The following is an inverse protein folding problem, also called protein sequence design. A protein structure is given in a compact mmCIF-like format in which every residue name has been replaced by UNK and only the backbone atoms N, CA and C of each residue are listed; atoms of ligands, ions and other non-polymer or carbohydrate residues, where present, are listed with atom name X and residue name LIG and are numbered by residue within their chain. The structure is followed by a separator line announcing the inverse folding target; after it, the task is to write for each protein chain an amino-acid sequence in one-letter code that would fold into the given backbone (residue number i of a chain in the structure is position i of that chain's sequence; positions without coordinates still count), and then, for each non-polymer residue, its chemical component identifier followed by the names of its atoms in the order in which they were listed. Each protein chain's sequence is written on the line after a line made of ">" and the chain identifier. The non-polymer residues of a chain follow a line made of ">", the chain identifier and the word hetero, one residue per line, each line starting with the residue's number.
data_IF_552884419669
#
_entry.id   IF_552884419669
#
_cell.length_a   1.000
_cell.length_b   1.000
_cell.length_c   1.000
_cell.angle_alpha   90.00
_cell.angle_beta   90.00
_cell.angle_gamma   90.00
#
_symmetry.space_group_name_H-M   'P 1'
#
loop_
_entity.id
_entity.type
_entity.pdbx_description
1 polymer ?
#
# COMPACT_ATOMS: atom_id res chain seq x y z
N UNK A 1 -51.60 -63.01 -4.69
CA UNK A 1 -51.51 -62.13 -3.38
C UNK A 1 -49.95 -62.36 -2.80
N UNK A 2 -49.21 -61.54 -2.59
CA UNK A 2 -47.81 -61.24 -2.21
C UNK A 2 -47.65 -62.75 -0.84
N UNK A 3 -46.51 -63.28 -0.69
CA UNK A 3 -46.14 -64.55 -0.18
C UNK A 3 -45.93 -63.21 1.38
N UNK A 4 -46.49 -63.44 2.38
CA UNK A 4 -46.30 -62.46 3.89
C UNK A 4 -44.67 -62.94 4.25
N UNK A 5 -44.51 -64.15 4.11
CA UNK A 5 -42.76 -64.16 4.52
C UNK A 5 -41.55 -63.48 3.90
N UNK A 6 -42.11 -63.68 2.28
CA UNK A 6 -41.35 -62.58 1.38
C UNK A 6 -41.39 -61.18 1.76
N UNK A 7 -42.57 -60.79 1.80
CA UNK A 7 -42.46 -59.30 2.60
C UNK A 7 -41.87 -58.93 3.62
N UNK A 8 -41.75 -59.68 5.12
CA UNK A 8 -40.88 -60.09 5.87
C UNK A 8 -39.23 -60.00 5.36
N UNK A 9 -38.79 -61.01 4.85
CA UNK A 9 -37.84 -60.76 5.02
C UNK A 9 -37.09 -59.48 3.65
N UNK A 10 -37.96 -59.22 2.64
CA UNK A 10 -37.50 -58.07 2.35
C UNK A 10 -37.71 -56.56 3.32
N UNK A 11 -38.24 -57.04 4.16
CA UNK A 11 -38.91 -55.31 5.26
C UNK A 11 -37.22 -55.80 6.04
N UNK A 12 -37.09 -57.29 6.53
CA UNK A 12 -35.42 -56.98 7.50
C UNK A 12 -34.49 -56.46 6.57
N UNK A 13 -34.54 -56.85 5.15
CA UNK A 13 -33.21 -56.43 4.45
C UNK A 13 -33.29 -55.03 4.05
N UNK A 14 -34.18 -54.22 3.88
CA UNK A 14 -34.37 -53.22 4.00
C UNK A 14 -34.35 -52.39 5.04
N UNK A 15 -34.54 -52.80 6.42
CA UNK A 15 -33.77 -52.21 7.81
C UNK A 15 -32.26 -52.49 8.14
N UNK A 16 -31.60 -53.82 7.38
CA UNK A 16 -30.12 -54.06 7.49
C UNK A 16 -29.91 -53.08 6.86
N UNK A 17 -30.39 -52.81 5.38
CA UNK A 17 -29.78 -51.64 4.62
C UNK A 17 -29.46 -50.42 5.34
N UNK A 18 -30.63 -50.22 6.10
CA UNK A 18 -30.60 -48.66 6.58
C UNK A 18 -30.15 -48.49 7.95
N UNK A 19 -29.68 -49.55 8.54
CA UNK A 19 -28.74 -49.62 9.47
C UNK A 19 -27.49 -49.56 8.88
N UNK A 20 -27.12 -50.27 8.37
CA UNK A 20 -25.90 -50.35 7.44
C UNK A 20 -25.23 -48.61 6.79
N UNK A 21 -25.95 -48.27 6.09
CA UNK A 21 -26.14 -46.45 5.77
C UNK A 21 -26.59 -45.86 6.93
N UNK A 22 -27.03 -45.74 8.05
CA UNK A 22 -26.71 -44.64 9.14
C UNK A 22 -25.22 -44.98 9.79
N UNK A 23 -24.89 -46.53 9.73
CA UNK A 23 -23.67 -46.76 10.44
C UNK A 23 -22.47 -45.91 10.07
N UNK A 24 -22.02 -46.44 8.52
CA UNK A 24 -21.53 -45.36 7.51
C UNK A 24 -21.32 -44.16 7.44
N UNK A 25 -22.61 -43.29 7.54
CA UNK A 25 -22.77 -42.27 7.98
C UNK A 25 -22.14 -41.12 8.91
N UNK A 26 -22.20 -42.06 10.12
CA UNK A 26 -21.81 -41.79 11.39
C UNK A 26 -20.23 -41.92 11.47
N UNK A 27 -19.78 -42.64 10.19
CA UNK A 27 -18.19 -43.27 10.51
C UNK A 27 -17.58 -42.00 9.77
N UNK A 28 -18.14 -41.60 8.38
CA UNK A 28 -18.41 -40.87 7.57
C UNK A 28 -17.62 -39.31 8.47
N UNK A 29 -18.88 -39.57 9.20
CA UNK A 29 -19.19 -37.77 9.49
C UNK A 29 -17.90 -37.69 10.70
N UNK A 30 -17.90 -38.81 11.64
CA UNK A 30 -16.47 -38.48 12.66
C UNK A 30 -14.82 -38.57 12.12
N UNK A 31 -15.01 -39.20 10.78
CA UNK A 31 -13.59 -38.89 10.14
C UNK A 31 -13.53 -37.40 9.68
N UNK A 32 -14.87 -37.14 8.56
CA UNK A 32 -14.19 -35.88 8.21
C UNK A 32 -14.29 -34.89 10.02
N UNK A 33 -15.06 -34.53 11.00
CA UNK A 33 -15.07 -34.13 12.20
C UNK A 33 -13.52 -33.74 12.55
N UNK A 34 -12.97 -35.33 12.93
CA UNK A 34 -11.39 -35.63 13.22
C UNK A 34 -10.49 -35.16 12.42
N UNK A 35 -11.10 -35.16 10.87
CA UNK A 35 -10.29 -33.92 9.81
C UNK A 35 -10.10 -32.39 10.29
N UNK A 36 -11.18 -31.59 9.60
CA UNK A 36 -11.35 -30.71 10.40
C UNK A 36 -10.97 -29.89 11.80
N UNK A 37 -10.97 -30.88 12.79
CA UNK A 37 -10.72 -31.07 13.97
C UNK A 37 -9.18 -30.59 14.22
N UNK A 38 -8.17 -31.46 13.30
CA UNK A 38 -7.42 -31.58 13.31
C UNK A 38 -6.20 -30.00 12.52
N UNK A 39 -6.74 -29.78 11.49
CA UNK A 39 -6.59 -28.67 10.51
C UNK A 39 -7.07 -27.00 11.65
N UNK A 40 -7.86 -27.46 12.54
CA UNK A 40 -8.00 -26.03 13.06
C UNK A 40 -6.98 -26.21 14.83
N UNK A 41 -6.80 -27.26 15.02
CA UNK A 41 -5.16 -27.13 15.90
C UNK A 41 -4.47 -26.86 15.30
N UNK A 42 -4.00 -26.86 14.36
CA UNK A 42 -2.93 -27.01 13.53
C UNK A 42 -2.96 -25.62 12.95
N UNK A 43 -3.94 -24.46 12.92
CA UNK A 43 -4.12 -23.37 12.74
C UNK A 43 -3.98 -22.35 14.05
N UNK A 44 -4.39 -23.00 14.96
CA UNK A 44 -4.26 -22.18 16.29
C UNK A 44 -3.40 -22.19 17.13
N UNK A 45 -2.74 -23.27 16.76
CA UNK A 45 -1.02 -23.46 17.25
C UNK A 45 -0.04 -22.48 16.66
N UNK A 46 -0.46 -21.77 15.61
CA UNK A 46 0.59 -21.32 14.73
C UNK A 46 0.08 -20.12 14.15
N UNK A 47 -0.76 -19.68 14.67
CA UNK A 47 -1.80 -18.07 13.87
C UNK A 47 -1.29 -17.32 13.74
N UNK A 48 0.25 -17.30 15.09
CA UNK A 48 1.05 -16.12 14.79
C UNK A 48 1.93 -16.06 13.33
N UNK A 49 2.97 -17.02 12.60
CA UNK A 49 3.16 -17.64 11.74
C UNK A 49 2.00 -16.90 10.39
N UNK A 50 1.10 -17.68 10.75
CA UNK A 50 0.27 -17.45 9.73
C UNK A 50 -0.43 -15.93 9.06
N UNK A 51 -0.96 -15.30 10.63
CA UNK A 51 -0.55 -14.05 10.34
C UNK A 51 0.15 -12.97 10.05
N UNK A 52 1.72 -13.69 10.09
CA UNK A 52 3.13 -12.96 10.00
C UNK A 52 2.88 -13.21 8.70
N UNK A 53 2.68 -13.91 7.73
CA UNK A 53 2.59 -14.50 6.25
C UNK A 53 2.11 -13.34 5.72
N UNK A 54 0.72 -13.08 6.06
CA UNK A 54 -1.01 -12.62 5.59
C UNK A 54 -0.40 -11.12 5.51
N UNK A 55 0.07 -10.87 6.39
CA UNK A 55 1.04 -9.77 6.72
C UNK A 55 1.87 -8.58 6.03
N UNK A 56 2.73 -9.94 5.35
CA UNK A 56 3.97 -9.20 4.26
C UNK A 56 3.35 -9.35 2.99
N UNK A 57 3.12 -8.41 2.43
CA UNK A 57 2.95 -8.68 0.76
C UNK A 57 3.85 -8.29 -0.22
N UNK A 58 4.54 -8.95 -1.29
CA UNK A 58 5.48 -8.76 -2.05
C UNK A 58 5.01 -8.83 -3.57
N UNK A 59 5.73 -7.76 -3.65
CA UNK A 59 4.78 -7.44 -6.18
C UNK A 59 5.88 -6.94 -6.61
N UNK A 60 5.96 -7.32 -7.92
CA UNK A 60 6.80 -7.19 -8.66
C UNK A 60 6.20 -6.21 -9.76
N UNK A 61 6.25 -4.92 -9.95
CA UNK A 61 5.46 -3.85 -10.67
C UNK A 61 6.47 -3.92 -11.98
N UNK A 62 5.80 -3.60 -13.53
CA UNK A 62 6.46 -3.74 -14.75
C UNK A 62 5.65 -3.20 -15.82
N UNK A 63 5.24 -1.92 -15.79
CA UNK A 63 4.06 -1.50 -16.91
C UNK A 63 4.14 -2.31 -18.26
N UNK A 64 5.01 -2.79 -18.41
CA UNK A 64 5.00 -3.76 -19.80
C UNK A 64 5.17 -5.25 -19.33
N UNK A 65 4.26 -5.15 -18.49
CA UNK A 65 4.30 -7.19 -18.53
C UNK A 65 3.02 -7.26 -19.17
N UNK A 66 3.33 -8.43 -20.08
CA UNK A 66 2.30 -8.75 -20.79
C UNK A 66 1.12 -9.36 -19.85
N UNK A 67 1.23 -10.07 -19.32
CA UNK A 67 0.66 -11.37 -18.50
C UNK A 67 0.89 -11.31 -16.88
N UNK A 68 0.44 -10.18 -16.56
CA UNK A 68 0.58 -9.68 -14.82
C UNK A 68 -0.06 -10.63 -13.73
N UNK A 69 0.26 -11.68 -13.01
CA UNK A 69 -0.51 -12.71 -11.95
C UNK A 69 -1.11 -12.12 -11.11
N UNK A 70 -1.31 -10.50 -10.25
CA UNK A 70 -1.92 -9.82 -9.81
C UNK A 70 -2.11 -10.71 -8.28
N UNK A 71 -0.87 -11.32 -7.67
CA UNK A 71 -1.20 -12.20 -6.82
C UNK A 71 0.16 -11.80 -5.84
N UNK A 72 -0.01 -11.62 -4.30
CA UNK A 72 1.30 -11.81 -3.70
C UNK A 72 2.23 -12.63 -3.77
N UNK A 73 3.57 -11.68 -4.49
CA UNK A 73 5.13 -12.44 -4.75
C UNK A 73 4.92 -12.48 -6.14
N UNK A 74 3.70 -11.74 -6.83
CA UNK A 74 3.43 -11.52 -8.14
C UNK A 74 3.88 -10.83 -9.25
N UNK A 75 3.34 -10.96 -10.06
CA UNK A 75 3.69 -9.25 -11.51
C UNK A 75 2.27 -8.61 -10.82
N UNK A 76 2.46 -6.87 -11.31
CA UNK A 76 1.72 -5.98 -11.54
C UNK A 76 1.70 -5.06 -12.54
N UNK A 77 1.30 -4.33 -13.28
CA UNK A 77 1.30 -3.24 -14.39
C UNK A 77 1.28 -2.05 -13.86
N UNK A 78 0.55 -1.62 -12.68
CA UNK A 78 0.68 -1.03 -11.91
C UNK A 78 0.54 -0.75 -10.70
N UNK A 79 1.41 0.21 -9.81
CA UNK A 79 1.56 0.28 -8.45
C UNK A 79 0.49 0.27 -7.38
N UNK A 80 -1.15 0.93 -8.04
CA UNK A 80 -2.09 1.00 -7.66
C UNK A 80 -2.71 -0.41 -7.20
N UNK A 81 -2.75 -0.93 -8.59
CA UNK A 81 -3.06 -2.63 -8.40
C UNK A 81 -2.25 -3.67 -7.40
N UNK A 82 -0.87 -3.44 -7.26
CA UNK A 82 -0.26 -3.83 -6.43
C UNK A 82 -0.66 -3.51 -5.34
N UNK A 83 -0.79 -1.94 -4.73
CA UNK A 83 -1.90 -1.82 -3.05
C UNK A 83 -2.88 -1.88 -2.86
N UNK A 84 -3.71 -1.88 -3.82
CA UNK A 84 -5.02 -2.64 -3.75
C UNK A 84 -5.16 -4.47 -3.24
N UNK A 85 -4.12 -4.94 -4.34
CA UNK A 85 -4.12 -6.40 -3.98
C UNK A 85 -3.88 -6.41 -1.84
N UNK A 86 -2.69 -5.59 -1.91
CA UNK A 86 -2.26 -6.22 -0.73
C UNK A 86 -3.11 -5.57 0.51
N UNK A 87 -3.10 -6.56 1.42
CA UNK A 87 -3.89 -6.63 2.91
C UNK A 87 -3.92 -5.27 3.48
N UNK A 88 -5.08 -4.99 4.29
CA UNK A 88 -4.63 -3.67 4.98
C UNK A 88 -3.81 -3.77 6.12
N UNK A 89 -3.04 -2.84 6.93
CA UNK A 89 -2.14 -3.04 7.98
C UNK A 89 -0.96 -3.91 7.26
N UNK A 90 -0.77 -4.16 6.25
CA UNK A 90 0.58 -5.21 5.76
C UNK A 90 2.31 -4.34 5.65
N UNK A 91 3.08 -5.11 5.76
CA UNK A 91 4.07 -4.61 5.17
C UNK A 91 4.23 -4.74 3.67
N UNK A 92 4.16 -4.07 3.27
CA UNK A 92 4.21 -4.34 1.46
C UNK A 92 5.29 -3.61 0.88
N UNK A 93 6.12 -4.93 0.19
CA UNK A 93 7.26 -4.39 -0.62
C UNK A 93 6.84 -4.50 -2.22
N UNK A 94 7.36 -3.29 -2.69
CA UNK A 94 7.15 -3.41 -4.29
C UNK A 94 8.28 -2.90 -4.95
N UNK A 95 8.38 -3.88 -5.84
CA UNK A 95 9.63 -3.86 -6.73
C UNK A 95 9.57 -2.95 -8.23
N UNK A 96 10.29 -2.33 -8.51
CA UNK A 96 10.35 -1.68 -9.52
C UNK A 96 11.07 -1.95 -11.02
N UNK A 97 10.41 -2.09 -11.95
CA UNK A 97 11.29 -2.29 -12.96
C UNK A 97 12.37 -1.43 -13.13
N UNK A 98 13.59 -1.60 -13.54
CA UNK A 98 14.69 -0.61 -13.55
C UNK A 98 14.36 0.12 -14.71
N UNK A 99 14.60 1.57 -14.52
CA UNK A 99 14.89 2.60 -15.56
C UNK A 99 13.48 2.92 -16.00
N UNK A 100 12.18 2.62 -15.71
CA UNK A 100 10.87 2.49 -16.23
C UNK A 100 9.87 3.57 -15.50
N UNK A 101 8.96 3.72 -15.78
CA UNK A 101 8.16 5.04 -15.42
C UNK A 101 6.93 4.55 -15.44
N UNK A 102 6.39 4.83 -13.98
CA UNK A 102 5.37 4.27 -13.57
C UNK A 102 4.69 5.29 -13.34
N UNK A 103 3.29 5.24 -13.94
CA UNK A 103 2.56 6.59 -13.79
C UNK A 103 1.56 6.46 -12.80
N UNK A 104 1.36 7.68 -12.03
CA UNK A 104 0.08 7.50 -10.87
C UNK A 104 -1.20 7.80 -11.56
N UNK A 105 -2.44 7.48 -12.11
CA UNK A 105 -3.04 8.48 -12.77
C UNK A 105 -4.12 8.28 -12.10
N UNK A 106 -4.41 8.03 -10.84
CA UNK A 106 -5.75 7.96 -9.87
C UNK A 106 -4.83 8.03 -8.48
N UNK A 107 -5.34 8.12 -7.47
CA UNK A 107 -5.22 8.30 -6.27
C UNK A 107 -4.76 6.68 -5.63
N UNK A 108 -3.40 6.66 -4.79
CA UNK A 108 -2.67 5.72 -4.49
C UNK A 108 -3.35 5.45 -3.28
N UNK A 109 -4.43 4.72 -2.15
CA UNK A 109 -4.97 4.87 -1.04
C UNK A 109 -4.16 3.88 -0.31
N UNK A 110 -3.60 3.97 0.79
CA UNK A 110 -2.19 3.64 1.69
C UNK A 110 -2.94 2.62 2.32
N UNK A 111 -4.10 3.18 3.32
CA UNK A 111 -4.55 2.83 4.47
C UNK A 111 -4.19 1.92 5.10
N UNK A 112 -3.33 2.34 5.89
CA UNK A 112 -2.50 1.81 7.05
C UNK A 112 -1.18 1.08 6.55
N UNK A 113 -1.13 1.00 5.62
CA UNK A 113 -0.03 -0.10 5.11
C UNK A 113 1.32 0.30 5.06
N UNK A 114 2.64 -0.49 5.22
CA UNK A 114 3.94 0.33 5.18
C UNK A 114 4.19 0.17 3.84
N UNK A 115 4.23 1.13 2.43
CA UNK A 115 4.69 0.81 1.12
C UNK A 115 6.05 0.59 1.51
N UNK A 116 6.81 0.36 1.04
CA UNK A 116 8.62 0.08 0.81
C UNK A 116 8.81 -0.15 -0.81
N UNK A 117 9.17 1.36 -1.94
CA UNK A 117 9.56 0.76 -3.61
C UNK A 117 10.72 0.52 -3.28
N UNK A 118 11.45 -0.16 -4.14
CA UNK A 118 12.81 -0.89 -4.27
C UNK A 118 13.13 -1.31 -6.02
N UNK A 119 14.05 -0.88 -6.45
CA UNK A 119 15.00 -1.04 -7.39
C UNK A 119 14.82 -2.52 -7.83
N UNK A 120 14.18 -3.23 -8.55
CA UNK A 120 14.16 -4.28 -9.09
C UNK A 120 15.85 -4.98 -10.03
N UNK A 121 16.50 -4.81 -8.94
CA UNK A 121 18.32 -4.89 -10.43
C UNK A 121 19.07 -3.81 -10.76
N UNK A 122 19.79 -4.11 -11.71
CA UNK A 122 20.80 -3.27 -11.69
C UNK A 122 20.02 -1.70 -12.65
N UNK A 123 20.91 -0.92 -13.28
CA UNK A 123 19.94 0.00 -14.49
C UNK A 123 19.97 1.55 -13.65
N UNK A 124 19.29 2.21 -14.41
CA UNK A 124 18.65 3.54 -13.96
C UNK A 124 17.67 3.41 -12.81
N UNK A 125 17.58 4.60 -11.71
CA UNK A 125 16.22 4.08 -11.24
C UNK A 125 15.09 4.35 -11.81
N UNK A 126 14.12 3.81 -11.10
CA UNK A 126 12.41 3.33 -11.77
C UNK A 126 12.06 5.39 -11.39
N UNK A 127 11.32 5.48 -12.15
CA UNK A 127 10.21 6.63 -12.09
C UNK A 127 8.92 6.54 -11.53
N UNK A 128 8.49 7.02 -10.58
CA UNK A 128 7.00 7.62 -9.99
C UNK A 128 6.40 8.44 -10.64
N UNK A 129 5.70 8.91 -11.49
CA UNK A 129 5.34 9.70 -11.60
C UNK A 129 3.97 9.84 -11.61
N UNK A 130 3.56 11.22 -10.62
CA UNK A 130 2.49 11.74 -10.23
C UNK A 130 1.83 12.77 -11.32
N UNK A 131 0.67 11.95 -12.27
CA UNK A 131 0.28 12.74 -12.80
C UNK A 131 -0.79 13.54 -12.57
N UNK A 132 -1.52 14.78 -13.16
CA UNK A 132 -2.49 16.06 -12.84
C UNK A 132 -3.73 15.79 -13.82
N UNK A 133 -4.58 16.21 -12.70
CA UNK A 133 -6.28 15.93 -13.45
C UNK A 133 -6.26 17.89 -13.02
N UNK A 134 -7.11 18.25 -14.10
CA UNK A 134 -7.94 19.52 -13.55
C UNK A 134 -9.57 19.12 -13.63
N UNK A 135 -9.92 20.24 -12.76
CA UNK A 135 -11.15 20.08 -13.31
C UNK A 135 -11.79 21.57 -13.27
N UNK A 136 -12.86 21.68 -13.28
CA UNK A 136 -13.61 23.22 -13.84
C UNK A 136 -13.23 24.48 -12.84
N UNK A 137 -12.70 24.02 -11.64
CA UNK A 137 -11.57 25.15 -10.65
C UNK A 137 -10.72 24.39 -10.45
N UNK A 138 -9.66 23.43 -10.21
CA UNK A 138 -8.85 23.31 -9.71
C UNK A 138 -7.99 22.36 -10.11
N UNK A 139 -6.60 22.31 -10.18
CA UNK A 139 -5.59 21.12 -10.78
C UNK A 139 -5.67 20.47 -9.37
N UNK A 140 -5.27 19.21 -9.12
CA UNK A 140 -5.17 17.87 -8.35
C UNK A 140 -3.88 17.40 -8.64
N UNK A 141 -2.87 16.79 -8.17
CA UNK A 141 -1.94 15.62 -8.57
C UNK A 141 -2.36 14.42 -7.86
N UNK A 142 -1.93 13.54 -8.47
CA UNK A 142 -2.68 12.16 -7.99
C UNK A 142 -1.04 11.33 -7.45
N UNK A 143 -1.48 10.79 -6.27
CA UNK A 143 -0.20 10.82 -5.18
C UNK A 143 -0.99 9.78 -4.22
N UNK A 144 -0.03 9.45 -3.31
CA UNK A 144 -0.23 8.43 -2.36
C UNK A 144 -1.45 9.12 -1.26
N UNK A 145 -2.36 8.90 -0.78
CA UNK A 145 -3.43 9.19 -0.15
C UNK A 145 -3.32 8.18 1.51
N UNK A 146 -2.83 9.33 2.44
CA UNK A 146 -1.98 8.78 3.87
C UNK A 146 -3.26 8.70 4.41
N UNK A 147 -4.53 7.77 3.81
CA UNK A 147 -6.01 8.08 4.83
C UNK A 147 -5.84 7.16 5.64
N UNK A 148 -6.37 7.42 6.77
CA UNK A 148 -5.92 6.54 8.13
C UNK A 148 -4.57 6.04 8.60
N UNK A 149 -3.82 6.85 7.97
CA UNK A 149 -2.45 7.11 8.41
C UNK A 149 -1.63 6.01 7.18
N UNK A 150 -0.35 5.32 7.63
CA UNK A 150 0.72 5.01 7.03
C UNK A 150 2.10 5.37 6.56
N UNK A 151 3.13 4.73 6.17
CA UNK A 151 4.43 5.12 5.78
C UNK A 151 4.53 4.88 4.68
N UNK A 152 5.23 5.76 3.68
CA UNK A 152 6.10 5.35 2.34
C UNK A 152 7.43 5.45 2.86
N UNK A 153 8.48 4.47 2.16
CA UNK A 153 9.93 4.92 2.21
C UNK A 153 10.06 3.94 0.33
N UNK A 154 10.60 4.58 0.20
CA UNK A 154 11.45 4.73 -1.27
C UNK A 154 13.10 4.69 -0.95
N UNK A 155 13.65 3.33 -1.92
CA UNK A 155 15.22 3.27 -1.80
C UNK A 155 15.56 3.00 -3.56
N UNK A 156 16.31 4.61 -3.92
CA UNK A 156 16.92 4.45 -5.40
C UNK A 156 15.85 4.56 -6.03
N UNK A 157 14.80 4.99 -6.09
CA UNK A 157 13.59 5.33 -6.76
C UNK A 157 13.38 7.36 -7.17
N UNK A 158 13.12 7.62 -8.11
CA UNK A 158 12.80 9.32 -8.60
C UNK A 158 11.67 9.52 -8.64
N UNK A 159 11.13 10.23 -8.66
CA UNK A 159 9.55 10.84 -8.22
C UNK A 159 10.15 11.83 -9.26
N UNK A 160 8.69 12.13 -9.84
CA UNK A 160 8.35 13.27 -11.08
C UNK A 160 6.64 13.65 -10.35
N UNK A 161 6.61 15.38 -10.14
CA UNK A 161 5.47 16.09 -10.18
C UNK A 161 5.34 16.43 -11.46
N UNK A 162 4.26 16.41 -12.06
CA UNK A 162 3.83 17.01 -13.36
C UNK A 162 3.25 18.64 -13.70
N UNK A 163 3.37 19.03 -14.16
CA UNK A 163 3.10 20.52 -14.48
C UNK A 163 1.63 20.35 -14.03
N UNK A 164 1.00 21.81 -14.02
CA UNK A 164 -0.65 21.89 -13.86
C UNK A 164 -1.22 21.36 -15.11
N UNK A 165 -2.35 20.50 -15.50
CA UNK A 165 -3.05 20.15 -16.53
C UNK A 165 -3.37 21.53 -17.38
N UNK A 166 -4.55 22.70 -16.34
CA UNK A 166 -4.58 23.52 -16.67
C UNK A 166 -4.22 24.64 -16.24
N UNK A 167 -3.24 25.85 -16.77
CA UNK A 167 -2.45 26.46 -16.17
C UNK A 167 -3.58 27.78 -15.58
N UNK A 168 -4.60 27.94 -16.13
CA UNK A 168 -5.20 29.08 -16.12
C UNK A 168 -6.29 28.65 -14.45
N UNK A 169 -5.82 27.48 -13.94
CA UNK A 169 -6.59 27.15 -12.74
C UNK A 169 -5.45 26.84 -11.42
N UNK A 170 -5.95 27.47 -10.22
CA UNK A 170 -5.24 27.02 -9.57
C UNK A 170 -5.00 25.59 -8.55
N UNK A 171 -4.11 25.42 -7.75
CA UNK A 171 -3.66 23.53 -7.13
C UNK A 171 -4.65 23.92 -6.51
N UNK A 172 -5.37 22.57 -6.07
CA UNK A 172 -6.41 22.20 -4.89
C UNK A 172 -5.82 22.25 -3.92
N UNK A 173 -6.22 22.05 -2.69
CA UNK A 173 -5.05 21.14 -1.36
C UNK A 173 -4.56 19.43 -1.92
N UNK A 174 -4.87 19.03 -2.80
CA UNK A 174 -4.06 17.89 -3.34
C UNK A 174 -3.02 18.73 -4.40
N UNK A 175 -1.81 18.96 -3.77
CA UNK A 175 -0.59 19.54 -4.85
C UNK A 175 0.68 18.77 -4.23
N UNK A 176 0.36 17.51 -3.48
CA UNK A 176 1.83 16.99 -2.59
C UNK A 176 1.60 15.45 -3.15
N UNK A 177 2.75 14.93 -3.58
CA UNK A 177 2.95 13.83 -3.75
C UNK A 177 2.10 12.49 -2.80
N UNK A 178 2.71 13.19 -1.20
CA UNK A 178 2.01 11.99 -0.21
C UNK A 178 0.63 13.14 0.19
N UNK A 179 -0.67 12.70 0.44
CA UNK A 179 -1.35 13.48 0.86
C UNK A 179 -1.38 13.55 2.44
N UNK A 180 -1.71 14.72 3.12
CA UNK A 180 -2.29 14.74 4.31
C UNK A 180 -3.03 13.52 5.37
N UNK A 181 -2.63 13.30 6.11
CA UNK A 181 -3.87 12.38 6.71
C UNK A 181 -4.38 13.40 7.83
N UNK A 182 -5.76 13.87 7.48
CA UNK A 182 -6.14 14.49 8.67
C UNK A 182 -6.32 13.84 9.86
N UNK A 183 -5.85 14.29 11.19
CA UNK A 183 -5.56 14.33 12.39
C UNK A 183 -4.86 12.92 13.09
N UNK A 184 -4.08 12.73 11.91
CA UNK A 184 -3.23 11.31 11.38
C UNK A 184 -1.41 11.35 11.59
N UNK A 185 -0.92 10.66 10.79
CA UNK A 185 0.73 10.88 10.82
C UNK A 185 0.59 10.10 9.39
N UNK A 186 1.25 11.07 8.77
CA UNK A 186 2.20 10.56 7.87
C UNK A 186 3.24 10.66 7.69
N UNK A 187 4.18 9.81 6.95
CA UNK A 187 5.47 9.55 6.94
C UNK A 187 6.20 9.04 5.84
N UNK A 188 7.05 9.77 5.20
CA UNK A 188 7.63 9.63 3.96
C UNK A 188 9.43 9.02 4.31
N UNK A 189 9.91 8.81 3.68
CA UNK A 189 11.18 7.95 3.57
C UNK A 189 11.98 8.11 2.39
N UNK A 190 12.76 8.97 1.85
CA UNK A 190 13.56 8.72 0.78
C UNK A 190 14.87 8.47 0.64
N UNK A 191 15.31 7.43 0.21
CA UNK A 191 17.25 6.82 -0.08
C UNK A 191 17.66 6.99 -0.94
N UNK A 192 18.55 7.98 -1.41
CA UNK A 192 19.12 7.81 -2.62
C UNK A 192 18.32 7.80 -4.05
N UNK A 193 17.10 9.24 -3.62
CA UNK A 193 16.29 9.49 -4.41
C UNK A 193 16.50 10.82 -5.08
N UNK A 194 16.23 11.11 -6.42
CA UNK A 194 15.64 12.17 -7.03
C UNK A 194 13.93 12.52 -6.72
N UNK A 195 13.76 14.04 -6.55
CA UNK A 195 12.21 14.65 -6.68
C UNK A 195 12.40 15.92 -7.36
N UNK A 196 12.26 15.68 -8.78
CA UNK A 196 11.35 16.78 -9.41
C UNK A 196 10.18 17.33 -9.53
N UNK A 197 10.01 18.40 -9.10
CA UNK A 197 8.75 19.05 -9.30
C UNK A 197 8.96 20.48 -9.97
N UNK A 198 7.22 21.02 -9.58
CA UNK A 198 7.24 22.54 -9.70
C UNK A 198 6.86 23.39 -8.42
N UNK A 199 6.78 24.99 -8.98
CA UNK A 199 5.98 25.87 -8.15
C UNK A 199 4.98 25.28 -7.35
N UNK A 200 4.54 25.77 -5.79
CA UNK A 200 3.68 25.23 -5.46
C UNK A 200 3.27 23.96 -4.73
N UNK A 201 3.46 23.40 -5.56
CA UNK A 201 4.23 21.71 -5.24
C UNK A 201 4.94 21.31 -4.26
N UNK A 202 4.89 19.95 -3.49
CA UNK A 202 5.51 19.52 -2.27
C UNK A 202 5.58 18.12 -2.31
N UNK A 203 6.50 17.43 -1.59
CA UNK A 203 6.54 15.63 -1.42
C UNK A 203 5.22 15.70 -0.44
N UNK A 204 5.27 16.61 1.00
CA UNK A 204 4.01 16.57 1.68
C UNK A 204 3.61 17.70 2.20
N UNK A 205 2.62 18.09 3.11
CA UNK A 205 2.19 18.83 3.42
C UNK A 205 1.44 18.54 5.02
N UNK A 206 1.84 19.80 6.24
CA UNK A 206 1.26 19.27 7.34
C UNK A 206 -0.33 19.79 7.61
N UNK A 207 -1.28 19.44 7.73
CA UNK A 207 -2.92 20.23 7.93
C UNK A 207 -3.56 19.50 8.73
N UNK A 208 -4.57 19.94 9.19
CA UNK A 208 -5.78 19.91 9.89
C UNK A 208 -5.52 18.94 10.83
N UNK A 209 -4.34 19.02 11.47
CA UNK A 209 -3.41 18.40 12.87
C UNK A 209 -2.92 16.92 12.70
N UNK A 210 -2.64 16.84 11.78
CA UNK A 210 -1.82 16.10 10.83
C UNK A 210 -0.37 16.25 11.49
N UNK A 211 0.50 15.21 11.88
CA UNK A 211 1.80 15.36 12.26
C UNK A 211 2.46 14.47 11.24
N UNK A 212 3.41 15.26 10.21
CA UNK A 212 4.12 14.96 9.26
C UNK A 212 5.72 14.23 9.86
N UNK A 213 6.29 13.70 9.34
CA UNK A 213 7.20 13.21 8.95
C UNK A 213 8.13 12.74 8.13
N UNK A 214 8.95 13.44 7.74
CA UNK A 214 10.03 13.30 6.73
C UNK A 214 11.46 12.86 6.71
N UNK A 215 11.98 11.94 6.19
CA UNK A 215 13.47 11.58 6.41
C UNK A 215 14.08 11.52 4.82
N UNK A 216 15.59 11.96 5.06
CA UNK A 216 15.67 11.89 3.58
C UNK A 216 16.86 11.73 3.90
N UNK A 217 17.72 10.85 2.70
CA UNK A 217 19.37 10.54 2.95
C UNK A 217 19.72 10.30 1.36
N UNK A 218 20.70 11.08 1.48
CA UNK A 218 21.46 10.73 -0.22
C UNK A 218 20.45 11.42 -1.17
N UNK A 219 19.17 12.17 -1.08
CA UNK A 219 18.40 12.59 -1.64
C UNK A 219 18.57 14.09 -2.51
N UNK A 220 18.24 13.95 -3.71
CA UNK A 220 18.42 15.50 -4.50
C UNK A 220 16.64 16.02 -4.60
N UNK A 221 16.85 17.61 -4.35
CA UNK A 221 15.58 17.72 -4.70
C UNK A 221 15.58 18.59 -5.85
N UNK A 222 14.75 19.16 -6.90
CA UNK A 222 15.08 19.49 -8.07
C UNK A 222 13.96 20.38 -8.27
N UNK A 223 13.89 21.79 -8.67
CA UNK A 223 13.16 22.46 -9.20
C UNK A 223 12.27 23.34 -8.23
N UNK A 224 11.47 24.37 -8.26
CA UNK A 224 11.43 25.31 -7.65
C UNK A 224 9.99 24.66 -6.60
N UNK A 225 10.13 23.76 -6.22
CA UNK A 225 8.81 23.47 -4.81
C UNK A 225 9.78 23.44 -3.14
N UNK A 226 8.83 22.95 -2.62
CA UNK A 226 9.15 22.74 -1.33
C UNK A 226 8.95 21.11 -0.97
N UNK A 227 9.67 20.62 0.17
CA UNK A 227 9.89 19.40 0.57
C UNK A 227 8.27 18.97 1.03
N UNK A 228 8.22 19.95 2.32
CA UNK A 228 7.06 20.31 3.36
C UNK A 228 6.40 21.86 2.64
N UNK A 229 5.21 21.96 1.54
CA UNK A 229 4.87 22.91 1.04
C UNK A 229 4.14 23.84 1.93
N UNK A 230 3.52 23.61 2.85
CA UNK A 230 2.82 23.92 4.03
C UNK A 230 2.65 23.37 5.36
N UNK A 231 2.88 24.41 6.34
CA UNK A 231 2.65 23.98 7.59
C UNK A 231 1.38 24.92 8.32
N UNK A 232 0.09 24.81 7.94
CA UNK A 232 -0.88 25.76 8.93
C UNK A 232 -1.61 25.23 10.01
N UNK A 233 -1.88 24.03 10.34
CA UNK A 233 -2.78 23.64 11.51
C UNK A 233 -1.95 21.88 11.47
N UNK A 234 -0.85 22.09 11.63
CA UNK A 234 -0.01 20.62 11.71
C UNK A 234 1.69 20.80 12.36
N UNK A 235 2.17 19.49 12.61
CA UNK A 235 3.11 19.43 13.32
C UNK A 235 4.51 18.98 11.59
N UNK A 236 5.25 19.53 11.11
CA UNK A 236 6.26 18.54 10.25
C UNK A 236 8.15 18.70 11.23
N UNK A 237 8.07 17.61 10.74
CA UNK A 237 9.60 17.23 11.26
C UNK A 237 10.59 16.58 9.92
N UNK A 238 11.73 17.16 9.62
CA UNK A 238 12.33 17.34 8.85
C UNK A 238 13.41 16.75 8.91
N UNK A 239 13.94 15.58 8.64
CA UNK A 239 15.13 14.79 9.15
C UNK A 239 16.34 14.98 8.09
N UNK A 240 17.24 14.82 7.55
CA UNK A 240 17.92 14.85 6.20
C UNK A 240 19.64 14.69 6.36
N UNK A 241 20.11 14.09 5.76
CA UNK A 241 21.67 14.00 5.82
C UNK A 241 22.10 13.51 4.25
N UNK A 242 22.57 14.59 3.94
CA UNK A 242 23.36 14.67 2.44
C UNK A 242 22.48 14.74 1.32
N UNK A 243 21.54 15.60 1.78
CA UNK A 243 19.93 15.95 0.53
C UNK A 243 21.00 17.58 -0.05
N UNK A 244 20.69 17.13 -1.66
CA UNK A 244 20.97 18.40 -2.57
C UNK A 244 19.73 18.98 -3.01
N UNK A 245 19.92 21.04 -2.55
CA UNK A 245 18.75 21.40 -3.48
C UNK A 245 19.40 21.71 -4.72
N UNK A 246 18.28 21.87 -5.96
CA UNK A 246 18.62 22.82 -6.80
C UNK A 246 17.41 23.65 -7.54
N UNK A 247 17.78 24.38 -8.32
CA UNK A 247 16.71 25.37 -8.88
C UNK A 247 15.66 25.61 -8.50
N UNK A 248 15.52 26.35 -6.98
CA UNK A 248 15.08 26.67 -6.20
C UNK A 248 14.24 25.59 -5.37
N UNK A 249 14.56 24.56 -4.93
CA UNK A 249 14.11 23.54 -4.57
C UNK A 249 14.62 23.81 -2.56
N UNK A 250 13.46 23.85 -1.82
CA UNK A 250 13.35 23.80 -0.48
C UNK A 250 12.99 23.33 0.12
N UNK A 251 13.45 22.93 1.70
CA UNK A 251 12.97 21.61 2.77
C UNK A 251 11.79 22.38 2.98
N UNK A 252 11.20 23.89 3.40
CA UNK A 252 10.01 23.95 3.65
C UNK A 252 9.20 25.46 3.22
N UNK A 253 8.19 25.44 3.05
CA UNK A 253 7.50 26.90 3.28
C UNK A 253 6.68 26.97 4.44
N UNK A 254 7.07 28.26 4.92
CA UNK A 254 7.02 28.57 6.45
C UNK A 254 6.80 27.47 7.26
N UNK A 255 6.69 28.49 8.72
CA UNK A 255 7.41 27.53 9.69
C UNK A 255 8.79 28.26 10.23
N UNK A 256 9.54 27.73 11.34
CA UNK A 256 10.41 28.16 11.71
C UNK A 256 10.94 27.07 11.84
N UNK A 257 12.16 27.04 11.50
CA UNK A 257 13.66 25.84 11.40
C UNK A 257 14.29 25.56 12.55
N UNK A 258 13.93 25.29 13.60
CA UNK A 258 14.70 25.56 15.38
C UNK A 258 15.68 24.13 15.09
N UNK A 259 16.57 24.18 15.73
CA UNK A 259 17.34 23.35 15.87
C UNK A 259 16.52 22.20 17.30
N UNK A 260 16.73 20.79 17.06
CA UNK A 260 15.68 19.95 17.49
C UNK A 260 15.88 20.03 19.28
N UNK A 261 14.90 20.18 19.40
CA UNK A 261 14.37 20.80 21.08
C UNK A 261 13.00 20.38 21.20
N UNK A 262 12.64 19.27 21.44
CA UNK A 262 11.12 19.09 22.12
C UNK A 262 11.34 18.82 23.34
N UNK A 263 10.86 20.30 24.29
CA UNK A 263 11.06 19.84 25.48
C UNK A 263 9.44 19.57 26.04
N UNK A 264 9.25 18.47 26.28
CA UNK A 264 7.72 18.45 26.68
C UNK A 264 7.72 18.25 28.42
N UNK A 265 7.21 18.99 29.10
CA UNK A 265 6.75 19.59 30.41
C UNK A 265 6.83 18.26 31.46
#
# INVERSE_FOLDING_TARGET
>A
MSDPMQNLNDAADALNQGAARAAGFYDDADAEIATRQAAYDALAANLRAVVGVEMNFLAYVDPDEANPTNVDGGTFTSISAAVDAAPRGALVNIYLAPGKEHVLSHYVYVRHRRLTFLKNGAGANPVIRHAVVANATHNSLYGFTMSDGGAVRAGSIDFVLDDKADAGLPWSNNKTAFAYANAGRTEVELVSCKVTGNAEQGITSAYTGNQVRIGMWSTTLDGPFNAVVSVTSGLASISHGAVTLLNGAALNDGGTLGTNLLKTS
#
